data_IF_207823098221
#
_entry.id   IF_207823098221
#
_cell.length_a   1.000
_cell.length_b   1.000
_cell.length_c   1.000
_cell.angle_alpha   90.00
_cell.angle_beta   90.00
_cell.angle_gamma   90.00
#
_symmetry.space_group_name_H-M   'P 1'
#
loop_
_entity.id
_entity.type
_entity.pdbx_description
1 polymer ?
#
# COMPACT_ATOMS: atom_id res chain seq x y z
N UNK A 1 9.52 -0.17 -18.84
CA UNK A 1 8.93 0.77 -17.91
C UNK A 1 8.26 -0.19 -17.12
N UNK A 2 8.81 0.67 -15.45
CA UNK A 2 8.17 0.15 -14.41
C UNK A 2 6.76 0.20 -14.19
N UNK A 3 6.55 -0.64 -13.80
CA UNK A 3 4.64 -0.92 -13.10
C UNK A 3 4.47 -1.09 -12.08
N UNK A 4 4.42 0.31 -10.89
CA UNK A 4 3.76 0.03 -9.62
C UNK A 4 2.35 0.09 -9.54
N UNK A 5 2.02 -0.33 -7.90
CA UNK A 5 0.96 -0.60 -8.14
C UNK A 5 0.75 0.13 -6.33
N UNK A 6 0.20 1.22 -6.37
CA UNK A 6 -0.25 1.66 -4.79
C UNK A 6 -1.79 1.05 -4.16
N UNK A 7 -1.79 0.75 -3.44
CA UNK A 7 -2.52 0.46 -2.84
C UNK A 7 -3.38 1.23 -1.51
N UNK A 8 -4.47 1.67 -1.21
CA UNK A 8 -5.14 2.14 -0.22
C UNK A 8 -5.25 1.45 0.94
N UNK A 9 -4.92 1.38 2.61
CA UNK A 9 -5.27 0.48 3.45
C UNK A 9 -6.53 1.07 4.26
N UNK A 10 -8.02 1.83 3.64
CA UNK A 10 -8.59 2.72 4.12
C UNK A 10 -10.18 2.22 3.77
N UNK A 11 -10.54 2.08 3.78
CA UNK A 11 -12.34 2.02 3.45
C UNK A 11 -13.04 2.96 3.39
N UNK A 12 -12.74 4.85 4.21
CA UNK A 12 -12.98 5.96 4.13
C UNK A 12 -13.18 6.52 3.26
N UNK A 13 -14.37 6.85 2.83
CA UNK A 13 -14.46 8.23 1.58
C UNK A 13 -13.43 9.38 1.34
N UNK A 14 -13.05 9.97 2.71
CA UNK A 14 -12.04 10.81 2.85
C UNK A 14 -10.97 10.56 3.76
N UNK A 15 -10.23 9.38 2.97
CA UNK A 15 -9.07 8.99 3.77
C UNK A 15 -8.08 9.58 3.25
N UNK A 16 -7.13 10.22 4.35
CA UNK A 16 -6.19 10.73 4.07
C UNK A 16 -4.85 9.79 3.44
N UNK A 17 -5.66 8.94 3.47
CA UNK A 17 -4.40 7.61 2.75
C UNK A 17 -4.93 7.48 1.25
N UNK A 18 -6.56 7.44 0.93
CA UNK A 18 -6.46 7.02 -0.41
C UNK A 18 -6.19 8.79 -1.38
N UNK A 19 -6.11 9.95 -0.32
CA UNK A 19 -6.21 11.48 -0.63
C UNK A 19 -4.25 11.19 -1.20
N UNK A 20 -3.67 10.81 -0.54
CA UNK A 20 -2.03 10.43 -0.51
C UNK A 20 -1.84 9.95 -2.13
N UNK A 21 -2.45 8.69 -2.15
CA UNK A 21 -2.38 7.99 -3.45
C UNK A 21 -2.71 8.18 -4.37
N UNK A 22 -3.89 9.28 -4.49
CA UNK A 22 -4.49 10.05 -5.67
C UNK A 22 -3.25 11.00 -6.23
N UNK A 23 -2.91 11.75 -5.03
CA UNK A 23 -1.61 12.68 -5.26
C UNK A 23 -0.47 11.86 -6.09
N UNK A 24 0.23 10.69 -5.49
CA UNK A 24 0.74 10.13 -5.76
C UNK A 24 0.61 9.83 -7.41
N UNK A 25 -0.56 9.31 -7.77
CA UNK A 25 -0.88 8.80 -9.18
C UNK A 25 -0.88 10.64 -10.40
N UNK A 26 -0.91 11.27 -9.22
CA UNK A 26 -0.97 12.69 -10.35
C UNK A 26 0.45 13.40 -10.24
N UNK A 27 1.45 12.87 -9.47
CA UNK A 27 2.55 13.53 -9.95
C UNK A 27 3.26 13.32 -11.62
N UNK A 28 4.05 13.94 -11.76
CA UNK A 28 5.15 13.74 -13.10
C UNK A 28 5.78 12.34 -13.20
N UNK A 29 6.03 11.34 -13.80
CA UNK A 29 6.43 9.89 -13.74
C UNK A 29 7.39 9.83 -14.63
N UNK A 30 8.58 9.22 -14.10
CA UNK A 30 9.49 9.04 -15.41
C UNK A 30 9.98 7.89 -15.25
N UNK A 31 10.17 6.95 -16.09
CA UNK A 31 10.12 5.71 -16.28
C UNK A 31 10.01 4.84 -15.74
N UNK A 32 8.48 5.00 -14.83
CA UNK A 32 7.82 4.12 -14.19
C UNK A 32 6.02 4.40 -14.34
N UNK A 33 4.98 3.69 -14.66
CA UNK A 33 3.55 4.15 -14.31
C UNK A 33 2.89 3.90 -12.45
N UNK A 34 1.96 5.13 -12.41
CA UNK A 34 1.63 4.13 -11.14
C UNK A 34 -0.01 3.86 -10.93
N UNK A 35 -0.20 2.94 -11.06
CA UNK A 35 -1.83 1.83 -11.04
C UNK A 35 -1.89 1.57 -9.36
N UNK A 36 -3.46 2.54 -9.12
CA UNK A 36 -4.32 2.19 -7.93
C UNK A 36 -5.23 1.55 -8.00
N UNK A 37 -5.25 1.00 -6.59
CA UNK A 37 -6.17 0.21 -5.50
C UNK A 37 -6.45 0.49 -4.44
N UNK A 38 -7.49 -0.01 -4.15
CA UNK A 38 -8.39 -0.30 -2.54
C UNK A 38 -8.41 -1.41 -2.28
N UNK A 39 -8.90 -1.60 -1.22
CA UNK A 39 -9.21 -2.71 -0.18
C UNK A 39 -10.59 -2.96 0.25
N UNK A 40 -11.84 -2.74 -0.93
CA UNK A 40 -13.23 -2.61 -0.80
C UNK A 40 -13.52 -3.99 -1.22
N UNK A 41 -14.69 -4.39 -1.05
CA UNK A 41 -15.41 -5.42 -1.51
C UNK A 41 -14.36 -7.30 -0.42
N UNK A 42 -13.65 -7.03 0.08
CA UNK A 42 -12.72 -7.98 0.80
C UNK A 42 -13.53 -8.50 2.12
N UNK A 43 -14.06 -9.46 2.27
CA UNK A 43 -14.68 -9.92 3.33
C UNK A 43 -13.78 -10.34 4.88
N UNK A 44 -14.29 -9.90 5.89
CA UNK A 44 -13.50 -10.58 6.80
C UNK A 44 -12.72 -12.05 6.48
N UNK A 45 -11.92 -12.68 6.84
CA UNK A 45 -11.15 -14.07 6.19
C UNK A 45 -11.81 -15.33 7.68
N UNK A 46 -12.18 -15.96 7.26
CA UNK A 46 -12.94 -17.15 7.93
C UNK A 46 -12.42 -18.24 6.63
N UNK A 47 -11.83 -19.38 7.61
CA UNK A 47 -10.81 -20.35 6.76
C UNK A 47 -12.44 -21.22 6.34
N UNK A 48 -13.34 -21.63 7.23
CA UNK A 48 -15.00 -22.10 6.70
C UNK A 48 -15.39 -21.46 5.54
N UNK A 49 -15.66 -20.26 4.98
CA UNK A 49 -15.75 -19.60 3.98
C UNK A 49 -15.04 -19.77 2.71
N UNK A 50 -13.38 -19.92 3.18
CA UNK A 50 -12.42 -19.80 1.99
C UNK A 50 -12.91 -21.52 1.35
N UNK A 51 -13.00 -22.38 2.39
CA UNK A 51 -13.29 -23.91 2.02
C UNK A 51 -14.50 -24.10 0.90
N UNK A 52 -15.60 -23.47 1.76
CA UNK A 52 -17.06 -23.61 1.17
C UNK A 52 -17.12 -23.05 -0.26
N UNK A 53 -16.47 -21.80 0.03
CA UNK A 53 -16.65 -20.50 -1.42
C UNK A 53 -15.77 -20.51 -2.28
N UNK A 54 -14.45 -20.89 -1.73
CA UNK A 54 -13.03 -20.32 -2.30
C UNK A 54 -12.51 -19.03 -1.99
N UNK A 55 -12.02 -18.46 -3.18
CA UNK A 55 -10.92 -17.68 -3.18
C UNK A 55 -12.32 -15.69 -3.79
N UNK A 56 -12.76 -15.22 -2.52
CA UNK A 56 -13.29 -14.01 -3.00
C UNK A 56 -12.95 -13.13 -4.44
N UNK A 57 -14.04 -12.68 -5.16
CA UNK A 57 -13.54 -12.44 -6.55
C UNK A 57 -12.83 -10.46 -6.44
N UNK A 58 -13.01 -10.38 -4.97
CA UNK A 58 -12.47 -8.96 -4.95
C UNK A 58 -10.93 -9.32 -4.44
N UNK A 59 -10.29 -9.93 -3.72
CA UNK A 59 -9.49 -10.33 -3.37
C UNK A 59 -8.58 -11.02 -4.68
N UNK A 60 -9.35 -12.12 -5.45
CA UNK A 60 -8.86 -12.47 -6.74
C UNK A 60 -8.21 -11.30 -7.69
N UNK A 61 -9.71 -10.26 -8.16
CA UNK A 61 -9.03 -8.89 -8.72
C UNK A 61 -7.69 -7.94 -8.16
N UNK A 62 -7.15 -8.32 -7.14
CA UNK A 62 -6.35 -7.33 -6.01
C UNK A 62 -4.97 -8.13 -6.64
N UNK A 63 -5.04 -9.71 -6.15
CA UNK A 63 -4.03 -10.50 -6.33
C UNK A 63 -3.25 -10.34 -7.67
N UNK A 64 -3.98 -10.40 -8.92
CA UNK A 64 -3.97 -10.42 -9.91
C UNK A 64 -2.88 -8.85 -10.57
N UNK A 65 -3.52 -7.98 -9.72
CA UNK A 65 -3.17 -6.52 -9.96
C UNK A 65 -1.54 -6.62 -9.51
N UNK A 66 -1.49 -7.18 -8.30
CA UNK A 66 0.32 -7.12 -7.26
C UNK A 66 1.08 -8.45 -8.49
N UNK A 67 0.24 -9.10 -8.90
CA UNK A 67 1.19 -10.37 -9.61
C UNK A 67 2.05 -9.25 -10.81
N UNK A 68 0.81 -8.84 -11.66
CA UNK A 68 1.50 -7.89 -12.69
C UNK A 68 2.38 -6.82 -12.72
N UNK A 69 2.57 -6.27 -10.87
CA UNK A 69 3.40 -4.99 -10.62
C UNK A 69 4.44 -5.79 -10.39
N UNK A 70 5.81 -4.49 -11.13
CA UNK A 70 7.07 -4.81 -10.77
C UNK A 70 7.11 -4.46 -8.90
N UNK A 71 6.45 -3.64 -8.73
CA UNK A 71 6.81 -3.06 -7.00
C UNK A 71 4.87 -2.91 -6.46
N UNK A 72 4.77 -2.93 -5.40
CA UNK A 72 3.72 -2.76 -4.86
C UNK A 72 3.87 -1.40 -3.50
N UNK A 73 3.38 -0.71 -3.27
CA UNK A 73 3.51 0.65 -2.47
C UNK A 73 1.81 0.89 -1.47
N UNK A 74 1.60 0.26 -0.23
CA UNK A 74 0.83 0.08 0.50
C UNK A 74 0.91 1.52 1.18
N UNK A 75 -0.28 2.06 1.12
CA UNK A 75 -0.88 3.47 1.44
C UNK A 75 -1.41 3.34 2.67
N UNK A 76 -0.78 3.31 4.08
CA UNK A 76 -1.53 2.86 5.18
C UNK A 76 -1.53 3.42 6.40
N UNK A 77 -3.27 3.61 6.52
CA UNK A 77 -3.05 4.17 8.13
C UNK A 77 -3.02 3.51 9.17
N UNK A 78 -2.55 4.23 10.08
CA UNK A 78 -2.07 3.86 11.34
C UNK A 78 -3.46 3.61 12.17
N UNK A 79 -3.85 2.70 13.25
CA UNK A 79 -4.97 2.20 13.67
C UNK A 79 -4.38 1.48 15.43
N UNK A 80 -4.54 2.39 16.19
CA UNK A 80 -4.35 2.20 17.79
C UNK A 80 -2.86 1.58 17.72
N UNK A 81 -1.96 2.48 17.16
CA UNK A 81 -0.28 2.71 17.18
C UNK A 81 0.05 1.49 16.02
N UNK A 82 -0.55 0.29 15.70
CA UNK A 82 -0.70 -0.66 14.57
C UNK A 82 -1.17 -0.50 13.32
N UNK A 83 -0.86 -1.79 12.52
CA UNK A 83 -1.75 -2.04 11.14
C UNK A 83 -2.83 -2.07 11.47
N UNK A 84 -4.12 -1.39 10.13
CA UNK A 84 -5.38 -1.21 10.31
C UNK A 84 -5.71 -2.74 10.15
N UNK A 85 -6.72 -3.17 11.17
CA UNK A 85 -7.38 -4.27 10.61
C UNK A 85 -7.74 -5.03 9.74
N UNK A 86 -8.31 -3.90 8.57
CA UNK A 86 -9.06 -4.03 7.51
C UNK A 86 -7.80 -4.07 6.46
N UNK A 87 -7.05 -3.90 6.67
CA UNK A 87 -5.58 -3.67 5.59
C UNK A 87 -5.05 -5.29 5.95
N UNK A 88 -4.84 -5.65 7.03
CA UNK A 88 -3.86 -6.59 7.48
C UNK A 88 -5.04 -7.68 7.03
N UNK A 89 -6.18 -7.84 7.05
CA UNK A 89 -7.00 -8.88 6.76
C UNK A 89 -7.31 -9.05 4.92
N UNK A 90 -6.93 -7.57 4.26
CA UNK A 90 -6.65 -7.89 2.77
C UNK A 90 -5.07 -8.86 2.62
N UNK A 91 -4.35 -8.13 3.39
CA UNK A 91 -2.73 -9.22 3.40
C UNK A 91 -3.01 -10.80 3.35
N UNK A 92 -4.02 -11.13 4.39
CA UNK A 92 -4.19 -12.11 5.13
C UNK A 92 -5.12 -12.96 3.95
N UNK A 93 -6.31 -12.58 3.29
CA UNK A 93 -6.71 -13.10 2.03
C UNK A 93 -5.25 -13.75 0.90
N UNK A 94 -5.18 -11.94 0.48
CA UNK A 94 -4.04 -12.28 -0.20
C UNK A 94 -3.08 -13.15 -0.32
N UNK A 95 -3.01 -13.90 0.67
CA UNK A 95 -1.73 -14.65 1.19
C UNK A 95 -2.39 -16.13 0.95
N UNK A 96 -3.90 -16.41 0.75
CA UNK A 96 -4.64 -17.96 0.24
C UNK A 96 -4.67 -18.02 -0.83
N UNK A 97 -4.56 -19.15 -1.28
CA UNK A 97 -4.16 -20.35 -0.92
C UNK A 97 -2.80 -20.17 -0.40
N UNK A 98 -2.17 -20.69 0.44
CA UNK A 98 -0.86 -20.70 0.52
C UNK A 98 0.27 -20.67 -0.25
N UNK A 99 -0.09 -21.86 -1.10
CA UNK A 99 1.00 -21.82 -2.48
C UNK A 99 0.79 -20.72 -3.32
N UNK A 100 0.03 -19.88 -3.33
CA UNK A 100 0.25 -18.04 -3.64
C UNK A 100 0.66 -17.59 -3.53
N UNK A 101 1.75 -17.79 -2.31
CA UNK A 101 2.54 -16.82 -1.22
C UNK A 101 3.66 -16.59 -2.59
N UNK A 102 4.53 -17.17 -2.70
CA UNK A 102 5.36 -16.85 -3.76
C UNK A 102 5.46 -16.24 -5.19
N UNK A 103 4.12 -16.51 -5.26
CA UNK A 103 3.89 -16.14 -7.12
C UNK A 103 3.56 -14.23 -6.50
N UNK A 104 2.90 -13.95 -4.97
CA UNK A 104 1.74 -12.97 -5.06
C UNK A 104 2.93 -12.27 -4.29
N UNK A 105 3.57 -12.16 -3.15
CA UNK A 105 4.64 -11.78 -2.53
C UNK A 105 6.26 -12.23 -2.54
N UNK A 106 6.49 -13.74 -2.92
CA UNK A 106 7.93 -13.87 -3.39
C UNK A 106 9.04 -13.05 -3.76
N UNK A 107 9.94 -12.35 -3.26
CA UNK A 107 10.87 -11.27 -4.14
C UNK A 107 10.25 -10.38 -4.37
N UNK A 108 9.21 -10.42 -4.06
CA UNK A 108 8.23 -8.75 -4.40
C UNK A 108 8.50 -7.70 -4.01
N UNK A 109 9.01 -6.59 -4.34
CA UNK A 109 9.72 -5.23 -4.11
C UNK A 109 8.19 -4.31 -3.53
N UNK A 110 8.71 -3.87 -2.02
CA UNK A 110 7.02 -3.67 -1.35
C UNK A 110 7.68 -1.97 -0.46
N UNK A 111 7.18 -0.93 -0.74
CA UNK A 111 7.67 0.55 -0.22
C UNK A 111 6.46 0.28 0.98
N UNK A 112 6.85 1.51 1.95
CA UNK A 112 5.62 1.86 2.89
C UNK A 112 5.59 3.33 2.87
N UNK A 113 4.13 3.54 2.82
CA UNK A 113 3.71 5.24 2.85
C UNK A 113 2.46 5.81 3.74
N UNK A 114 2.74 6.69 4.48
CA UNK A 114 1.21 6.55 4.99
C UNK A 114 0.99 8.26 5.91
N UNK A 115 -0.06 8.66 5.84
CA UNK A 115 -0.40 9.79 6.11
C UNK A 115 -1.82 9.52 7.57
N UNK A 116 -1.66 10.47 8.81
CA UNK A 116 -2.81 10.30 9.78
C UNK A 116 -2.82 11.94 10.58
N UNK A 117 -3.82 12.17 10.50
CA UNK A 117 -4.22 13.72 11.54
C UNK A 117 -3.25 13.82 12.89
N UNK A 118 -2.24 12.80 12.94
CA UNK A 118 -1.70 12.63 13.94
C UNK A 118 -0.02 13.31 14.41
N UNK A 119 0.86 13.44 15.04
CA UNK A 119 1.90 13.87 15.24
C UNK A 119 3.14 12.99 14.50
N UNK A 120 3.00 11.87 14.59
CA UNK A 120 4.20 10.49 14.42
C UNK A 120 3.63 10.17 12.75
N UNK A 121 2.64 10.31 12.15
CA UNK A 121 2.01 10.18 10.73
C UNK A 121 1.69 8.49 10.77
N UNK A 122 2.30 7.96 10.38
CA UNK A 122 2.05 5.99 10.72
C UNK A 122 3.19 5.40 11.11
N UNK A 123 4.19 6.08 11.65
CA UNK A 123 5.41 5.39 11.90
C UNK A 123 5.30 3.87 12.82
N UNK A 124 4.30 3.64 13.61
CA UNK A 124 4.17 2.66 14.23
C UNK A 124 3.91 1.13 13.21
N UNK A 125 2.54 1.66 12.76
CA UNK A 125 1.81 1.10 11.44
C UNK A 125 2.70 0.40 10.70
N UNK A 126 3.82 1.76 9.93
CA UNK A 126 4.96 1.07 9.27
C UNK A 126 5.66 -0.06 9.47
N UNK A 127 6.43 0.22 10.88
CA UNK A 127 6.65 -0.36 11.55
C UNK A 127 6.21 -1.76 11.67
N UNK A 128 5.14 -2.30 12.27
CA UNK A 128 4.33 -3.46 12.13
C UNK A 128 4.13 -3.97 10.98
N UNK A 129 4.21 -3.44 9.81
CA UNK A 129 3.90 -4.37 8.46
C UNK A 129 5.47 -4.93 8.02
N UNK A 130 6.78 -4.33 8.73
CA UNK A 130 7.95 -5.10 8.30
C UNK A 130 8.13 -6.43 8.80
N UNK A 131 7.67 -6.65 10.03
CA UNK A 131 7.19 -8.49 10.11
C UNK A 131 6.35 -9.02 9.26
N UNK A 132 5.74 -8.41 8.68
CA UNK A 132 4.71 -9.31 7.55
C UNK A 132 4.85 -9.70 6.56
N UNK A 133 5.40 -8.37 6.09
CA UNK A 133 6.39 -8.26 4.52
C UNK A 133 7.63 -9.53 4.77
N UNK A 134 8.31 -9.40 5.69
CA UNK A 134 9.87 -10.46 5.74
C UNK A 134 8.85 -11.72 5.81
N UNK A 135 7.99 -12.19 6.47
CA UNK A 135 7.32 -13.42 6.32
C UNK A 135 6.99 -13.92 5.09
N UNK A 136 6.11 -12.77 4.75
CA UNK A 136 5.99 -13.35 3.51
C UNK A 136 6.77 -13.46 2.06
N UNK A 137 8.23 -13.18 2.36
CA UNK A 137 9.45 -13.04 1.35
C UNK A 137 9.19 -12.12 0.87
N UNK A 138 8.99 -10.71 0.96
CA UNK A 138 9.05 -9.87 0.06
C UNK A 138 10.45 -9.04 1.02
N UNK A 139 11.28 -8.01 -0.83
CA UNK A 139 11.93 -7.25 -0.14
C UNK A 139 11.07 -5.67 0.05
N UNK A 140 11.88 -5.67 0.98
CA UNK A 140 11.44 -4.10 1.66
C UNK A 140 12.37 -3.18 1.13
N UNK A 141 11.61 -1.74 0.74
CA UNK A 141 12.43 -0.64 0.19
C UNK A 141 12.57 -0.11 1.49
N UNK A 142 13.56 0.05 2.14
CA UNK A 142 13.78 0.89 3.24
C UNK A 142 14.87 2.69 2.65
N UNK A 143 15.29 2.68 1.84
CA UNK A 143 16.02 3.70 1.68
C UNK A 143 15.57 5.11 2.06
N UNK A 144 13.54 5.33 1.55
CA UNK A 144 12.79 6.17 1.87
C UNK A 144 11.89 5.73 2.23
N UNK A 145 11.10 6.53 3.13
CA UNK A 145 9.97 5.98 3.92
C UNK A 145 9.11 7.03 4.16
N UNK A 146 7.91 7.37 3.83
CA UNK A 146 7.27 8.75 3.75
C UNK A 146 5.93 8.61 5.12
N UNK A 147 6.26 9.06 6.16
CA UNK A 147 5.33 9.07 7.39
C UNK A 147 4.62 10.82 7.25
N UNK A 148 3.44 11.05 6.88
CA UNK A 148 2.73 12.31 6.83
C UNK A 148 1.94 12.86 7.72
N UNK A 149 2.53 13.31 8.86
CA UNK A 149 1.94 13.98 9.86
C UNK A 149 0.81 15.16 9.78
N UNK A 150 0.13 14.98 10.43
CA UNK A 150 -1.16 16.60 10.37
C UNK A 150 -1.11 16.39 9.24
N UNK A 151 -1.85 15.30 8.33
CA UNK A 151 -2.23 15.61 6.98
C UNK A 151 -3.39 16.29 6.38
N UNK A 152 -4.24 16.21 7.59
CA UNK A 152 -5.49 16.77 7.64
C UNK A 152 -5.46 18.47 6.97
N UNK A 153 -4.01 18.80 7.23
CA UNK A 153 -3.64 20.01 7.38
C UNK A 153 -3.01 20.61 5.57
N UNK A 154 -2.38 19.49 5.08
CA UNK A 154 -1.75 19.88 3.70
C UNK A 154 -2.36 19.09 2.53
N UNK A 155 -4.33 18.94 3.03
CA UNK A 155 -4.91 18.78 2.15
C UNK A 155 -5.71 20.29 1.90
N UNK A 156 -6.63 20.14 0.72
CA UNK A 156 -8.04 21.56 0.25
C UNK A 156 -9.00 20.66 0.63
N UNK A 157 -10.29 21.30 0.62
CA UNK A 157 -11.64 20.71 0.70
C UNK A 157 -11.63 19.67 -0.18
N UNK A 158 -11.30 19.74 -1.30
CA UNK A 158 -11.30 18.77 -2.53
C UNK A 158 -10.64 17.10 -1.91
N UNK A 159 -9.65 17.18 -1.27
CA UNK A 159 -8.92 16.34 -0.59
C UNK A 159 -7.75 16.37 -1.47
N UNK A 160 -7.17 17.42 -2.29
CA UNK A 160 -5.72 16.88 -3.38
C UNK A 160 -4.88 17.79 -2.08
N UNK A 161 -3.69 16.99 -2.39
CA UNK A 161 -2.48 17.44 -1.77
C UNK A 161 -1.76 19.10 -2.20
N UNK A 162 -1.74 19.83 -0.76
CA UNK A 162 -1.51 21.48 -1.63
C UNK A 162 0.34 21.54 -0.89
N UNK A 163 0.74 20.72 0.38
CA UNK A 163 1.54 21.05 0.16
C UNK A 163 2.95 20.43 -0.36
N UNK A 164 3.62 20.75 -1.41
CA UNK A 164 4.97 20.90 -2.37
C UNK A 164 5.76 20.21 -1.37
N UNK A 165 6.02 20.65 -0.36
CA UNK A 165 7.17 19.84 0.58
C UNK A 165 6.93 18.65 0.52
N UNK A 166 5.85 17.94 0.25
CA UNK A 166 5.37 16.61 0.79
C UNK A 166 5.02 15.80 -0.57
N UNK A 167 4.47 16.27 -1.37
CA UNK A 167 4.53 15.94 -3.14
C UNK A 167 5.96 16.06 -3.48
N UNK A 168 6.93 16.89 -3.22
CA UNK A 168 8.48 16.70 -3.27
C UNK A 168 8.72 15.39 -3.26
N UNK A 169 8.50 14.90 -1.59
CA UNK A 169 9.06 13.78 -0.73
C UNK A 169 8.53 12.57 -1.05
N UNK A 170 7.33 12.66 -1.97
CA UNK A 170 6.39 11.29 -2.28
C UNK A 170 6.88 11.31 -3.81
N UNK A 171 6.92 11.76 -4.25
CA UNK A 171 7.84 11.73 -5.98
C UNK A 171 9.55 11.29 -5.82
N UNK A 172 10.56 11.63 -5.28
CA UNK A 172 11.42 10.98 -4.60
C UNK A 172 11.99 9.82 -3.99
N UNK A 173 10.32 9.56 -3.32
CA UNK A 173 10.27 8.18 -3.37
C UNK A 173 9.53 6.87 -4.02
N UNK A 174 8.67 7.57 -4.98
CA UNK A 174 8.57 7.15 -6.01
C UNK A 174 9.33 6.71 -7.00
N UNK A 175 10.51 7.99 -7.18
CA UNK A 175 11.08 7.31 -8.75
C UNK A 175 12.44 6.77 -7.79
N UNK A 176 12.91 6.63 -6.35
CA UNK A 176 13.63 5.76 -5.44
C UNK A 176 13.18 4.75 -5.76
N UNK A 177 12.16 4.10 -5.94
CA UNK A 177 11.40 2.64 -5.19
C UNK A 177 11.43 2.69 -6.52
N UNK A 178 11.00 2.97 -7.70
CA UNK A 178 10.60 2.22 -9.15
C UNK A 178 12.46 1.55 -9.34
N UNK A 179 13.50 2.65 -9.20
CA UNK A 179 14.76 2.00 -8.95
C UNK A 179 14.93 1.13 -8.55
N UNK A 180 14.52 0.90 -7.25
CA UNK A 180 15.14 -0.71 -6.20
C UNK A 180 14.00 -1.64 -6.93
N UNK A 181 12.99 -1.63 -7.74
CA UNK A 181 12.22 -2.59 -8.93
C UNK A 181 12.83 -3.54 -9.37
N UNK A 182 13.82 -3.15 -10.06
CA UNK A 182 14.66 -3.31 -10.93
C UNK A 182 16.39 -3.83 -10.48
N UNK A 183 16.42 -3.83 -9.49
CA UNK A 183 17.92 -4.61 -8.89
C UNK A 183 17.21 -5.45 -8.45
N UNK A 184 18.26 -6.68 -8.57
CA UNK A 184 17.62 -8.17 -8.48
C UNK A 184 19.27 -8.30 -7.70
#
# INVERSE_FOLDING_TARGET
MVTLLGISGSLRKGSLNSALLKAAAGLPAEGYTLQTAGIHGIPLYDGDLEEAEGIPAAVTALKEKIIAADGVILFTPEYNNSIPGTFKNAIDWLSRPSSDIPKVFGGKAFALVGASPGNFGTLLSQNAWLSVLHTLGCRTFSEKRLMVSRAHTLLDADGNLTDEATAKRLGDLLAGFAKFTGER
#
